data_IF_227246927839
#
_entry.id   IF_227246927839
#
_cell.length_a   1.000
_cell.length_b   1.000
_cell.length_c   1.000
_cell.angle_alpha   90.00
_cell.angle_beta   90.00
_cell.angle_gamma   90.00
#
_symmetry.space_group_name_H-M   'P 1'
#
loop_
_entity.id
_entity.type
_entity.pdbx_description
1 polymer ?
#
# COMPACT_ATOMS: atom_id res chain seq x y z
N UNK A 1 -64.19 -46.60 11.87
CA UNK A 1 -62.55 -46.89 11.67
C UNK A 1 -62.15 -46.23 13.00
N UNK A 2 -61.17 -46.68 13.69
CA UNK A 2 -60.31 -46.16 14.77
C UNK A 2 -59.62 -44.92 14.97
N UNK A 3 -59.35 -44.17 16.11
CA UNK A 3 -59.54 -44.62 17.44
C UNK A 3 -57.85 -43.59 17.81
N UNK A 4 -58.89 -43.06 18.98
CA UNK A 4 -57.82 -42.67 19.80
C UNK A 4 -56.80 -41.60 19.56
N UNK A 5 -56.19 -40.56 20.61
CA UNK A 5 -56.20 -40.16 21.71
C UNK A 5 -55.24 -39.05 22.15
N UNK A 6 -55.34 -37.78 22.27
CA UNK A 6 -55.50 -37.38 24.03
C UNK A 6 -54.04 -37.07 24.82
N UNK A 7 -53.43 -36.21 25.05
CA UNK A 7 -53.08 -35.79 26.08
C UNK A 7 -51.14 -35.37 26.64
N UNK A 8 -51.21 -34.24 26.82
CA UNK A 8 -50.41 -33.08 27.68
C UNK A 8 -49.26 -33.65 28.55
N UNK A 9 -48.53 -33.19 28.79
CA UNK A 9 -47.64 -33.01 30.04
C UNK A 9 -46.08 -33.54 30.05
N UNK A 10 -44.97 -33.04 30.98
CA UNK A 10 -44.61 -32.15 31.35
C UNK A 10 -43.13 -31.40 31.03
N UNK A 11 -42.06 -31.15 31.84
CA UNK A 11 -42.16 -30.36 32.97
C UNK A 11 -41.28 -29.41 32.94
N UNK A 12 -41.69 -28.31 33.90
CA UNK A 12 -40.50 -26.84 33.95
C UNK A 12 -38.97 -27.36 34.47
N UNK A 13 -38.41 -26.68 34.58
CA UNK A 13 -37.74 -25.32 35.32
C UNK A 13 -37.01 -24.12 35.05
N UNK A 14 -37.28 -23.26 36.32
CA UNK A 14 -37.02 -22.09 35.91
C UNK A 14 -36.26 -21.46 37.14
N UNK A 15 -35.69 -20.03 36.73
CA UNK A 15 -34.91 -19.56 37.77
C UNK A 15 -33.06 -19.70 37.86
N UNK A 16 -32.77 -18.27 37.66
CA UNK A 16 -32.87 -16.62 38.26
C UNK A 16 -31.28 -17.22 39.18
N UNK A 17 -30.34 -16.39 39.21
CA UNK A 17 -29.41 -15.29 39.94
C UNK A 17 -28.52 -14.81 39.08
N UNK A 18 -28.55 -13.69 39.02
CA UNK A 18 -27.40 -12.62 38.56
C UNK A 18 -26.71 -11.95 39.70
N UNK A 19 -25.59 -11.58 39.57
CA UNK A 19 -25.02 -10.29 40.96
C UNK A 19 -24.83 -10.91 42.25
N UNK A 20 -23.31 -10.71 42.38
CA UNK A 20 -22.51 -9.84 43.50
C UNK A 20 -21.06 -10.27 43.27
N UNK A 21 -20.81 -9.26 42.91
CA UNK A 21 -19.31 -8.59 44.00
C UNK A 21 -18.39 -9.32 43.73
N UNK A 22 -17.17 -9.05 42.91
CA UNK A 22 -15.72 -8.66 43.86
C UNK A 22 -15.19 -7.55 43.05
N UNK A 23 -15.47 -6.82 44.77
CA UNK A 23 -14.51 -5.14 44.77
C UNK A 23 -13.11 -5.85 46.07
N UNK A 24 -11.90 -5.84 45.78
CA UNK A 24 -11.29 -4.99 46.48
C UNK A 24 -9.96 -5.20 46.03
N UNK A 25 -8.59 -4.32 46.75
CA UNK A 25 -7.02 -4.32 46.65
C UNK A 25 -7.40 -3.94 44.88
N UNK A 26 -6.69 -2.71 44.81
CA UNK A 26 -5.66 -1.43 45.65
C UNK A 26 -6.07 -0.45 45.41
N UNK A 27 -5.83 0.46 45.57
CA UNK A 27 -6.06 2.39 45.44
C UNK A 27 -5.41 3.22 46.40
N UNK A 28 -3.68 2.71 46.73
CA UNK A 28 -2.96 3.44 47.24
C UNK A 28 -1.59 3.90 46.97
N UNK A 29 -1.43 4.37 45.94
CA UNK A 29 -0.47 5.42 45.89
C UNK A 29 0.05 6.26 44.74
N UNK A 30 -0.44 7.14 44.53
CA UNK A 30 -0.78 8.67 43.88
C UNK A 30 0.29 9.58 44.83
N UNK A 31 1.59 9.82 44.48
CA UNK A 31 1.83 10.82 44.69
C UNK A 31 3.63 10.57 44.21
N UNK A 32 4.41 10.76 43.32
CA UNK A 32 5.59 11.70 43.52
C UNK A 32 5.87 11.48 41.52
N UNK A 33 6.31 12.74 41.42
CA UNK A 33 6.81 13.24 39.98
C UNK A 33 8.26 12.83 39.57
N UNK A 34 8.41 12.56 38.39
CA UNK A 34 9.61 12.77 37.65
C UNK A 34 11.10 11.10 38.15
N UNK A 35 10.59 10.18 37.35
CA UNK A 35 11.92 9.45 36.79
C UNK A 35 11.54 8.94 35.07
N UNK A 36 12.26 9.21 34.06
CA UNK A 36 12.30 8.39 32.82
C UNK A 36 12.54 7.22 33.56
N UNK A 37 12.34 6.51 33.03
CA UNK A 37 13.04 4.67 32.93
C UNK A 37 12.49 4.30 30.94
N UNK A 38 13.87 4.19 30.70
CA UNK A 38 13.77 3.11 29.66
C UNK A 38 12.95 1.88 29.87
N UNK A 39 12.17 1.55 28.82
CA UNK A 39 11.38 0.27 28.92
C UNK A 39 12.96 -0.96 27.72
N UNK A 40 13.38 -1.82 28.39
CA UNK A 40 13.88 -3.19 28.08
C UNK A 40 12.51 -3.53 27.78
N UNK A 41 12.34 -4.11 26.57
CA UNK A 41 11.56 -4.99 26.14
C UNK A 41 11.55 -6.74 26.61
N UNK A 42 10.81 -6.70 27.48
CA UNK A 42 10.92 -8.66 27.40
C UNK A 42 10.23 -9.60 27.03
N UNK A 43 10.40 -10.16 26.01
CA UNK A 43 10.71 -11.44 24.73
C UNK A 43 10.37 -12.30 26.12
N UNK A 44 8.24 -12.45 25.84
CA UNK A 44 7.80 -13.96 26.12
C UNK A 44 7.74 -14.49 24.84
N UNK A 45 8.43 -15.93 25.29
CA UNK A 45 8.35 -17.20 24.65
C UNK A 45 7.52 -17.98 25.13
N UNK A 46 6.16 -18.12 24.49
CA UNK A 46 5.10 -19.04 24.25
C UNK A 46 5.47 -19.83 23.65
N UNK A 47 6.09 -21.04 24.21
CA UNK A 47 6.37 -22.51 23.67
C UNK A 47 4.99 -23.28 24.41
N UNK A 48 4.23 -23.92 23.75
CA UNK A 48 3.50 -24.91 23.33
C UNK A 48 3.19 -26.19 24.50
N UNK A 49 2.81 -26.45 25.15
CA UNK A 49 3.11 -27.87 25.48
C UNK A 49 2.79 -29.35 25.00
N UNK A 50 4.02 -30.16 25.32
CA UNK A 50 3.94 -31.85 25.16
C UNK A 50 4.19 -32.38 26.48
N UNK A 51 3.39 -33.41 26.72
CA UNK A 51 3.53 -34.08 27.74
C UNK A 51 4.75 -35.03 27.94
N UNK A 52 5.06 -35.10 29.08
CA UNK A 52 6.12 -36.06 29.83
C UNK A 52 6.73 -35.87 31.11
N UNK A 53 6.48 -37.11 31.77
CA UNK A 53 6.24 -37.31 33.36
C UNK A 53 7.99 -37.17 33.91
N UNK A 54 7.61 -37.22 35.40
CA UNK A 54 8.95 -36.99 36.13
C UNK A 54 10.19 -37.06 36.48
N UNK A 55 11.25 -36.68 36.81
CA UNK A 55 12.21 -37.07 37.45
C UNK A 55 12.56 -35.92 38.37
N UNK A 56 12.77 -36.77 39.60
CA UNK A 56 13.32 -36.30 40.64
C UNK A 56 14.64 -35.82 41.08
N UNK A 57 15.52 -34.78 41.05
CA UNK A 57 17.20 -34.90 42.56
C UNK A 57 16.51 -33.32 42.36
N UNK A 58 16.98 -33.09 43.71
CA UNK A 58 17.12 -32.11 44.83
C UNK A 58 18.59 -31.50 44.97
N UNK A 59 19.02 -30.17 44.20
CA UNK A 59 20.06 -29.37 44.40
C UNK A 59 19.89 -28.20 44.96
N UNK A 60 20.53 -27.99 46.09
CA UNK A 60 20.99 -26.92 46.77
C UNK A 60 21.51 -25.50 46.09
N UNK A 61 21.02 -24.29 45.52
CA UNK A 61 21.57 -23.09 45.46
C UNK A 61 22.34 -22.69 47.03
N UNK A 62 23.09 -22.04 46.67
CA UNK A 62 23.64 -20.94 47.97
C UNK A 62 23.37 -19.86 47.54
N UNK A 63 23.06 -18.86 48.47
CA UNK A 63 22.87 -17.44 48.60
C UNK A 63 24.11 -17.19 49.06
N UNK A 64 24.82 -16.21 47.94
CA UNK A 64 26.18 -15.33 48.10
C UNK A 64 25.33 -13.63 48.33
N UNK A 65 25.79 -13.49 49.38
CA UNK A 65 25.29 -12.07 50.38
C UNK A 65 26.64 -11.10 49.29
N UNK A 66 26.21 -9.93 48.88
CA UNK A 66 26.92 -9.02 48.39
C UNK A 66 27.26 -8.19 49.98
N UNK A 67 27.49 -8.07 51.08
CA UNK A 67 27.73 -6.99 51.30
C UNK A 67 29.07 -6.22 51.15
N UNK A 68 29.18 -4.71 51.43
CA UNK A 68 30.09 -3.58 51.13
C UNK A 68 30.15 -2.74 50.27
N UNK A 69 29.99 -2.04 50.20
CA UNK A 69 30.11 -0.21 49.97
C UNK A 69 29.83 0.68 51.08
N UNK A 70 30.83 1.02 51.14
CA UNK A 70 31.22 2.48 52.03
C UNK A 70 30.95 3.29 51.20
N UNK A 71 30.22 4.66 51.55
CA UNK A 71 30.13 5.88 50.76
C UNK A 71 31.24 6.52 51.28
N UNK A 72 32.17 6.97 49.96
CA UNK A 72 33.58 8.28 49.89
C UNK A 72 32.89 9.60 50.21
N UNK A 73 32.72 10.64 51.47
CA UNK A 73 32.13 11.48 51.05
C UNK A 73 33.41 12.26 50.76
N UNK A 74 33.74 13.59 49.49
CA UNK A 74 34.09 14.58 49.31
C UNK A 74 35.20 14.72 48.42
N UNK A 75 35.18 14.92 47.08
CA UNK A 75 35.73 15.77 46.07
C UNK A 75 35.16 16.94 45.96
N UNK A 76 35.43 17.70 45.99
CA UNK A 76 35.22 19.50 45.43
C UNK A 76 35.51 19.07 43.87
N UNK A 77 34.50 19.43 43.39
CA UNK A 77 34.39 19.54 41.62
C UNK A 77 34.91 21.19 41.70
N UNK A 78 35.98 21.71 41.20
CA UNK A 78 36.38 23.20 40.63
C UNK A 78 34.99 23.04 39.26
N UNK A 79 34.91 24.47 39.24
CA UNK A 79 33.88 24.91 37.84
C UNK A 79 34.49 24.56 37.03
N UNK A 80 34.11 24.08 35.65
CA UNK A 80 34.88 24.30 34.25
C UNK A 80 35.40 25.96 33.83
N UNK A 81 36.55 25.96 33.35
CA UNK A 81 36.82 26.95 32.88
C UNK A 81 36.45 27.04 31.49
N UNK A 82 35.27 28.39 31.73
CA UNK A 82 34.73 29.25 29.88
C UNK A 82 36.20 29.13 29.57
N UNK A 83 36.20 28.57 28.14
CA UNK A 83 36.84 27.92 26.84
C UNK A 83 36.11 29.14 26.24
N UNK A 84 36.25 30.03 25.35
CA UNK A 84 35.88 30.90 24.67
C UNK A 84 35.79 29.39 23.05
N UNK A 85 34.43 30.34 22.34
CA UNK A 85 34.71 29.70 20.64
C UNK A 85 35.08 28.39 20.68
N UNK A 86 33.81 27.49 20.05
CA UNK A 86 34.12 26.09 19.47
C UNK A 86 32.69 25.69 18.80
N UNK A 87 32.17 26.68 17.79
CA UNK A 87 30.97 25.99 17.14
C UNK A 87 30.88 24.42 16.91
N UNK A 88 30.45 23.54 18.01
CA UNK A 88 30.31 22.53 17.79
C UNK A 88 29.19 21.86 16.85
N UNK A 89 29.87 21.98 15.55
CA UNK A 89 28.83 21.26 14.55
C UNK A 89 28.12 19.78 15.13
N UNK A 90 27.29 19.98 15.46
CA UNK A 90 26.44 18.45 15.83
C UNK A 90 26.42 17.86 14.17
N UNK A 91 27.21 17.23 13.86
CA UNK A 91 27.43 15.81 12.77
C UNK A 91 26.00 15.16 12.86
N UNK A 92 24.89 15.94 12.78
CA UNK A 92 23.52 14.60 12.79
C UNK A 92 23.97 13.68 11.80
N UNK A 93 23.81 12.51 12.45
CA UNK A 93 24.28 11.29 11.63
C UNK A 93 22.95 11.04 10.72
N UNK A 94 23.34 10.93 9.35
CA UNK A 94 22.42 10.71 8.64
C UNK A 94 21.63 9.63 9.05
N UNK A 95 20.10 9.38 8.88
CA UNK A 95 19.36 8.42 9.37
C UNK A 95 19.56 7.22 8.25
N UNK A 96 20.01 5.56 8.89
CA UNK A 96 20.09 4.74 8.05
C UNK A 96 18.94 4.09 6.99
N UNK A 97 17.59 4.44 7.47
CA UNK A 97 16.69 4.66 7.14
C UNK A 97 15.72 5.44 5.91
N UNK A 98 16.97 6.36 5.62
CA UNK A 98 16.63 7.31 4.76
C UNK A 98 16.30 6.50 2.89
N UNK A 99 14.89 6.68 2.40
CA UNK A 99 14.93 6.70 1.10
C UNK A 99 14.28 7.19 0.29
N UNK A 100 14.55 7.20 -1.09
CA UNK A 100 14.48 8.19 -2.24
C UNK A 100 13.65 7.84 -2.89
N UNK A 101 12.76 8.68 -3.57
CA UNK A 101 11.81 8.89 -4.89
C UNK A 101 12.44 10.02 -5.71
N UNK A 102 12.51 9.59 -6.75
CA UNK A 102 12.60 10.64 -7.69
C UNK A 102 11.27 11.17 -8.40
N UNK A 103 10.82 12.30 -7.82
CA UNK A 103 9.79 12.91 -8.66
C UNK A 103 10.02 13.96 -9.49
N UNK A 104 9.76 14.09 -10.30
CA UNK A 104 9.54 15.00 -11.57
C UNK A 104 10.94 15.60 -11.80
N UNK A 105 11.63 14.16 -12.11
CA UNK A 105 13.33 14.34 -12.22
C UNK A 105 14.02 15.23 -10.88
N UNK A 106 13.68 14.67 -10.06
CA UNK A 106 14.68 15.36 -8.44
C UNK A 106 13.72 14.21 -7.27
N UNK A 107 15.27 14.00 -6.86
CA UNK A 107 15.58 12.90 -5.65
C UNK A 107 14.94 14.10 -4.16
N UNK A 108 13.68 13.46 -3.85
CA UNK A 108 13.98 13.56 -2.47
C UNK A 108 13.60 12.58 -1.25
N UNK A 109 13.53 13.28 -0.40
CA UNK A 109 14.33 12.04 0.66
C UNK A 109 13.21 12.13 1.69
N UNK A 110 12.95 10.53 2.29
CA UNK A 110 11.83 9.84 2.68
C UNK A 110 12.48 9.21 4.10
N UNK A 111 11.54 8.84 4.67
CA UNK A 111 12.05 7.50 5.71
C UNK A 111 10.99 6.19 5.27
N UNK A 112 11.65 5.18 5.85
CA UNK A 112 11.40 4.00 5.70
C UNK A 112 11.67 3.12 6.97
N UNK A 113 11.52 3.75 8.56
CA UNK A 113 11.75 3.18 9.67
C UNK A 113 11.96 1.57 10.15
N UNK A 114 13.39 1.65 10.34
CA UNK A 114 13.32 -0.03 10.56
C UNK A 114 13.47 -1.01 9.39
N UNK A 115 13.19 -0.33 8.23
CA UNK A 115 13.66 -0.90 6.94
C UNK A 115 14.90 -0.70 6.68
N UNK A 116 15.80 -2.73 6.22
CA UNK A 116 16.91 -2.45 5.03
C UNK A 116 17.08 -1.88 3.67
N UNK A 117 17.95 -0.83 3.94
CA UNK A 117 17.80 0.02 2.65
C UNK A 117 19.14 0.08 2.21
N UNK A 118 19.34 -0.14 1.07
CA UNK A 118 20.71 0.27 0.26
C UNK A 118 20.90 0.91 -0.95
N UNK A 119 21.64 2.33 -1.08
CA UNK A 119 21.58 3.41 -1.50
C UNK A 119 20.82 4.63 -1.63
N UNK A 120 20.13 4.19 -0.31
CA UNK A 120 18.70 5.23 -0.39
C UNK A 120 17.84 4.93 -1.30
N UNK A 121 17.95 4.32 -1.95
CA UNK A 121 17.37 3.77 -3.22
C UNK A 121 16.45 2.12 -3.38
N UNK A 122 17.11 1.20 -2.92
CA UNK A 122 16.40 0.46 -2.90
C UNK A 122 16.00 -0.15 -1.10
N UNK A 123 14.79 -1.10 -0.97
CA UNK A 123 14.12 -1.37 0.13
C UNK A 123 14.50 -2.72 -0.29
N UNK A 124 15.54 -3.89 0.83
CA UNK A 124 14.91 -5.07 0.67
C UNK A 124 14.44 -5.58 1.89
N UNK A 125 13.15 -6.11 1.96
CA UNK A 125 12.32 -7.09 2.78
C UNK A 125 11.91 -8.29 2.52
N UNK A 126 11.74 -8.86 3.44
CA UNK A 126 10.99 -10.05 3.92
C UNK A 126 9.89 -10.41 4.46
N UNK A 127 9.54 -11.64 4.41
CA UNK A 127 8.42 -12.05 5.11
C UNK A 127 7.52 -11.46 6.49
N UNK A 128 6.60 -10.83 6.87
CA UNK A 128 6.41 -9.71 7.75
C UNK A 128 6.64 -8.66 8.09
N UNK A 129 7.67 -8.40 7.08
CA UNK A 129 8.16 -7.01 6.95
C UNK A 129 7.35 -6.14 6.67
N UNK A 130 6.97 -4.93 7.25
CA UNK A 130 5.90 -3.79 7.02
C UNK A 130 6.39 -2.56 7.09
N UNK A 131 6.34 -1.78 6.30
CA UNK A 131 6.93 -0.21 6.42
C UNK A 131 6.07 0.64 5.82
N UNK A 132 5.58 2.00 6.20
CA UNK A 132 5.53 2.91 5.94
C UNK A 132 6.18 3.75 5.13
N UNK A 133 5.89 4.79 4.42
CA UNK A 133 6.39 5.70 3.82
C UNK A 133 6.17 7.24 4.81
N UNK A 134 7.25 7.45 5.54
CA UNK A 134 7.29 8.87 6.42
C UNK A 134 7.81 10.00 6.14
N UNK A 135 7.35 11.39 6.54
CA UNK A 135 7.72 12.18 5.70
C UNK A 135 9.20 12.63 7.07
N UNK A 136 9.13 11.78 8.44
CA UNK A 136 10.65 12.17 8.59
C UNK A 136 10.35 11.14 9.62
N UNK A 137 11.70 10.21 10.14
CA UNK A 137 12.37 9.01 11.04
C UNK A 137 11.61 9.30 12.09
N UNK A 138 10.75 8.19 12.15
CA UNK A 138 10.12 8.39 13.21
C UNK A 138 8.73 7.40 13.24
N UNK A 139 8.18 6.59 14.05
CA UNK A 139 7.48 5.35 14.03
C UNK A 139 6.01 5.68 15.39
N UNK A 140 5.86 7.11 15.24
CA UNK A 140 5.00 7.88 15.58
C UNK A 140 3.56 7.34 14.39
N UNK A 141 2.74 6.88 14.56
CA UNK A 141 2.03 6.50 13.73
C UNK A 141 0.74 6.99 13.64
N UNK A 142 0.53 7.64 15.18
CA UNK A 142 -0.69 8.33 15.43
C UNK A 142 -0.44 9.86 14.87
N UNK A 143 -0.15 10.10 14.46
CA UNK A 143 -0.11 11.60 13.99
C UNK A 143 0.03 11.57 12.05
N UNK A 144 -0.92 12.02 11.74
CA UNK A 144 -0.70 12.32 10.18
C UNK A 144 0.10 13.27 9.46
N UNK A 145 0.45 13.67 10.33
CA UNK A 145 1.69 14.76 9.94
C UNK A 145 3.40 14.01 9.64
N UNK A 146 3.02 12.75 10.30
CA UNK A 146 4.45 11.85 9.82
C UNK A 146 4.28 11.21 8.71
N UNK A 147 3.55 11.09 8.04
CA UNK A 147 3.27 10.40 6.73
C UNK A 147 3.64 11.44 5.85
N UNK A 148 4.28 10.52 4.60
CA UNK A 148 4.21 11.25 3.43
C UNK A 148 3.13 10.44 2.21
N UNK A 149 2.45 11.40 1.99
CA UNK A 149 0.69 11.25 1.44
C UNK A 149 1.41 11.03 0.05
N UNK A 150 1.47 10.51 -0.54
CA UNK A 150 1.83 10.06 -2.02
C UNK A 150 0.25 10.37 -2.91
N UNK A 151 0.18 11.56 -3.88
CA UNK A 151 -0.81 12.09 -4.58
C UNK A 151 -0.23 11.12 -5.97
N UNK A 152 -1.19 10.08 -5.99
CA UNK A 152 -0.90 9.07 -7.09
C UNK A 152 -2.24 9.77 -8.69
N UNK A 153 -3.01 10.35 -8.10
CA UNK A 153 -3.93 10.96 -9.18
C UNK A 153 -3.04 11.86 -10.38
N UNK A 154 -3.40 11.53 -11.10
CA UNK A 154 -2.36 12.54 -12.55
C UNK A 154 -1.19 12.23 -12.34
N UNK A 155 -0.93 11.11 -11.74
CA UNK A 155 1.23 10.35 -12.26
C UNK A 155 1.17 8.99 -12.70
N UNK A 156 2.35 9.13 -12.98
CA UNK A 156 2.67 7.82 -12.75
C UNK A 156 3.68 7.00 -11.85
N UNK A 157 3.25 6.38 -11.40
CA UNK A 157 4.67 5.35 -10.25
C UNK A 157 5.15 4.15 -11.29
N UNK A 158 6.35 4.60 -11.00
CA UNK A 158 7.59 3.45 -11.56
C UNK A 158 8.55 2.83 -10.71
N UNK A 159 8.69 1.61 -10.21
CA UNK A 159 9.71 0.97 -9.98
C UNK A 159 10.33 0.06 -10.81
N UNK A 160 11.72 -0.95 -10.07
CA UNK A 160 12.42 -1.74 -10.62
C UNK A 160 11.86 -3.30 -9.88
N UNK A 161 11.63 -3.96 -10.22
CA UNK A 161 11.31 -5.15 -8.82
C UNK A 161 12.24 -6.17 -8.69
N UNK A 162 12.32 -7.03 -7.84
CA UNK A 162 13.05 -8.33 -8.47
C UNK A 162 12.49 -8.99 -7.13
N UNK A 163 11.67 -9.96 -7.26
CA UNK A 163 11.52 -11.21 -6.38
C UNK A 163 11.64 -11.69 -5.88
N UNK A 164 13.73 -12.32 -6.04
CA UNK A 164 14.22 -12.93 -5.62
C UNK A 164 13.73 -14.27 -5.26
N UNK A 165 12.92 -15.26 -6.32
CA UNK A 165 12.06 -16.73 -5.95
C UNK A 165 11.16 -16.41 -4.85
N UNK A 166 10.26 -15.14 -4.54
CA UNK A 166 8.74 -15.37 -3.68
C UNK A 166 7.96 -15.52 -4.55
N UNK A 167 7.59 -17.06 -4.26
CA UNK A 167 6.92 -17.73 -5.27
C UNK A 167 5.03 -17.97 -4.69
N UNK A 168 4.69 -19.50 -4.66
CA UNK A 168 3.70 -19.79 -4.43
C UNK A 168 2.97 -19.62 -2.98
N UNK A 169 2.25 -18.60 -3.03
CA UNK A 169 1.91 -18.53 -1.26
C UNK A 169 2.45 -17.11 -0.46
N UNK A 170 3.42 -16.87 -1.22
CA UNK A 170 3.62 -14.98 -1.25
C UNK A 170 3.05 -14.38 -1.68
N UNK A 171 2.64 -13.20 -0.61
CA UNK A 171 2.41 -11.60 -1.07
C UNK A 171 3.14 -10.85 -1.13
N UNK A 172 4.33 -10.05 -1.92
CA UNK A 172 5.25 -9.19 -1.91
C UNK A 172 4.40 -7.91 -2.96
N UNK A 173 4.24 -6.66 -1.76
CA UNK A 173 2.88 -5.94 -2.22
C UNK A 173 3.76 -4.66 -1.99
N UNK A 174 3.54 -3.66 -2.74
CA UNK A 174 2.95 -2.37 -1.93
C UNK A 174 1.95 -0.88 -2.52
N UNK A 175 1.72 -0.35 -1.60
CA UNK A 175 -0.21 -0.47 -1.49
C UNK A 175 0.06 1.49 -0.81
N UNK A 176 -1.41 1.77 -1.43
CA UNK A 176 -1.51 2.66 -0.75
C UNK A 176 -3.16 2.69 0.30
N UNK A 177 -2.52 2.79 1.35
CA UNK A 177 -4.10 3.63 2.90
C UNK A 177 -4.15 4.69 2.55
N UNK A 178 -5.03 4.84 3.43
CA UNK A 178 -5.97 6.25 4.33
C UNK A 178 -5.59 5.67 5.38
N UNK A 179 -4.28 5.92 5.82
CA UNK A 179 -3.56 6.14 7.31
C UNK A 179 -4.31 8.02 7.60
N UNK A 180 -3.51 7.91 9.02
CA UNK A 180 -3.34 6.98 10.13
C UNK A 180 -5.01 7.15 10.16
N UNK A 181 -5.31 5.84 10.77
CA UNK A 181 -6.73 5.20 11.56
C UNK A 181 -7.01 6.59 12.50
N UNK A 182 -8.37 6.46 13.18
CA UNK A 182 -8.70 6.84 14.08
C UNK A 182 -8.52 6.21 15.52
N UNK A 183 -7.96 5.34 15.06
CA UNK A 183 -7.53 3.99 16.62
C UNK A 183 -6.32 3.24 16.31
N UNK A 184 -5.39 2.81 17.90
CA UNK A 184 -4.03 2.78 16.93
C UNK A 184 -4.09 1.10 16.85
N UNK A 185 -5.53 0.42 16.84
CA UNK A 185 -5.92 -0.99 16.73
C UNK A 185 -5.11 -2.20 17.04
N UNK A 186 -5.29 -3.15 16.43
CA UNK A 186 -4.46 -4.46 17.06
C UNK A 186 -3.14 -4.19 17.30
N UNK A 187 -2.21 -3.65 16.14
CA UNK A 187 -0.74 -3.48 16.52
C UNK A 187 -0.37 -1.95 17.18
N UNK A 188 -1.01 -1.42 17.45
CA UNK A 188 -0.41 -0.15 17.70
C UNK A 188 -0.27 0.97 16.90
N UNK A 189 -0.69 0.53 15.59
CA UNK A 189 -0.04 1.11 14.67
C UNK A 189 -0.25 2.09 14.01
N UNK A 190 -2.33 1.68 14.11
CA UNK A 190 -3.00 3.11 13.45
C UNK A 190 -3.00 2.57 12.07
N UNK A 191 -2.68 1.45 11.58
CA UNK A 191 -3.22 1.18 10.65
C UNK A 191 -4.46 0.75 10.24
N UNK A 192 -4.59 0.77 9.00
CA UNK A 192 -6.18 0.79 8.68
C UNK A 192 -5.78 -0.48 6.96
N UNK A 193 -6.93 -0.75 6.60
CA UNK A 193 -7.14 -1.23 4.77
C UNK A 193 -8.54 -1.72 4.70
N UNK A 194 -8.84 -1.97 3.69
CA UNK A 194 -10.11 -2.11 3.50
C UNK A 194 -10.70 -3.86 3.64
N UNK A 195 -9.66 -4.24 4.36
CA UNK A 195 -10.45 -5.54 4.95
C UNK A 195 -10.20 -5.84 6.94
N UNK A 196 -10.10 -4.48 6.47
CA UNK A 196 -10.18 -3.94 8.26
C UNK A 196 -9.28 -4.71 8.94
N UNK A 197 -8.06 -5.58 8.84
CA UNK A 197 -6.66 -5.76 9.14
C UNK A 197 -7.06 -5.45 10.67
N UNK A 198 -6.38 -5.88 11.55
CA UNK A 198 -6.01 -5.14 13.08
C UNK A 198 -7.75 -4.57 13.33
N UNK A 199 -8.35 -4.26 12.58
CA UNK A 199 -9.83 -3.55 13.75
C UNK A 199 -10.06 -1.83 13.33
N UNK A 200 -9.24 -1.67 12.18
CA UNK A 200 -9.31 -0.13 11.56
C UNK A 200 -9.78 -0.63 9.96
N UNK A 201 -11.03 0.10 9.25
CA UNK A 201 -11.14 0.56 7.94
C UNK A 201 -10.71 1.27 7.32
N UNK A 202 -10.13 1.32 6.50
CA UNK A 202 -9.85 2.49 5.14
C UNK A 202 -9.88 2.28 3.54
N UNK A 203 -10.40 3.18 2.85
CA UNK A 203 -10.08 3.07 1.54
C UNK A 203 -8.16 2.77 1.08
N UNK A 204 -8.47 1.51 0.14
CA UNK A 204 -6.90 1.21 -0.40
C UNK A 204 -7.10 0.50 -1.80
N UNK A 205 -5.69 1.21 -2.20
CA UNK A 205 -5.68 0.70 -3.73
C UNK A 205 -4.21 0.46 -3.58
N UNK A 206 -4.41 -0.99 -4.13
CA UNK A 206 -2.93 -1.57 -4.57
C UNK A 206 -2.82 -1.78 -5.56
N UNK A 207 -1.37 -1.22 -5.64
CA UNK A 207 -0.43 -0.69 -7.09
C UNK A 207 0.03 -2.07 -7.23
N UNK A 208 0.14 -2.97 -6.72
CA UNK A 208 0.55 -4.21 -6.46
C UNK A 208 0.47 -5.15 -5.26
N UNK A 209 -0.39 -6.17 -5.65
CA UNK A 209 0.05 -7.74 -5.21
C UNK A 209 0.59 -8.62 -5.99
N UNK A 210 1.61 -8.90 -5.83
CA UNK A 210 2.41 -10.30 -6.41
C UNK A 210 3.49 -10.89 -5.91
N UNK A 211 3.88 -12.00 -7.00
CA UNK A 211 4.58 -13.02 -6.39
C UNK A 211 5.29 -13.34 -7.94
N UNK A 212 6.12 -14.64 -7.81
CA UNK A 212 6.51 -14.93 -9.18
C UNK A 212 5.44 -15.52 -10.46
N UNK A 213 5.05 -15.94 -9.63
CA UNK A 213 3.68 -16.65 -10.86
C UNK A 213 1.75 -15.70 -10.91
N UNK A 214 1.95 -14.73 -10.41
CA UNK A 214 1.06 -13.52 -10.38
C UNK A 214 1.19 -12.19 -9.79
N UNK A 215 0.51 -11.31 -10.64
CA UNK A 215 0.84 -9.81 -10.82
C UNK A 215 -0.80 -9.68 -10.58
N UNK A 216 -1.33 -8.62 -9.74
CA UNK A 216 -2.36 -7.86 -9.90
C UNK A 216 -2.89 -6.21 -8.90
N UNK A 217 -3.40 -5.38 -9.94
CA UNK A 217 -3.83 -4.27 -8.97
C UNK A 217 -5.00 -4.56 -8.68
N UNK A 218 -5.78 -3.88 -7.81
CA UNK A 218 -6.54 -4.18 -7.34
C UNK A 218 -7.02 -2.77 -6.31
N UNK A 219 -8.44 -2.25 -6.64
CA UNK A 219 -9.19 -0.99 -6.05
C UNK A 219 -9.95 -1.55 -4.87
N UNK A 220 -9.97 -0.79 -4.32
CA UNK A 220 -10.87 -1.03 -2.94
C UNK A 220 -11.55 0.21 -2.03
N UNK A 221 -12.34 0.36 -2.65
CA UNK A 221 -13.35 1.48 -2.16
C UNK A 221 -14.07 1.40 -0.56
N UNK A 222 -14.55 2.41 -0.11
CA UNK A 222 -15.08 2.56 1.11
C UNK A 222 -15.65 3.64 1.27
N UNK A 223 -16.58 3.44 2.15
CA UNK A 223 -17.95 4.59 2.33
C UNK A 223 -17.49 5.36 3.61
N UNK A 224 -17.93 6.04 3.64
CA UNK A 224 -17.81 7.36 5.02
C UNK A 224 -18.70 7.23 5.93
N UNK A 225 -18.40 7.19 7.32
CA UNK A 225 -17.18 6.32 7.68
C UNK A 225 -16.62 4.97 7.45
N UNK A 226 -15.45 4.62 7.40
CA UNK A 226 -14.92 3.33 6.83
C UNK A 226 -15.34 2.39 7.84
N UNK A 227 -16.21 1.46 7.18
CA UNK A 227 -17.03 0.40 8.10
C UNK A 227 -16.68 -0.98 7.18
N UNK A 228 -16.75 -2.32 8.26
CA UNK A 228 -16.34 -3.47 6.94
C UNK A 228 -16.99 -3.57 6.12
N UNK A 229 -18.63 -2.99 6.58
CA UNK A 229 -19.75 -3.44 5.73
C UNK A 229 -19.79 -2.41 4.41
N UNK A 230 -19.05 -1.78 4.47
CA UNK A 230 -18.75 -0.80 3.27
C UNK A 230 -17.49 -0.29 2.47
N UNK A 231 -16.57 -1.32 3.24
CA UNK A 231 -14.97 -1.47 2.36
C UNK A 231 -15.72 -2.37 1.73
N UNK A 232 -14.74 -2.36 0.66
CA UNK A 232 -14.75 -3.25 -0.50
C UNK A 232 -13.71 -4.24 -0.63
N UNK A 233 -14.24 -5.25 0.50
CA UNK A 233 -12.34 -5.91 0.64
C UNK A 233 -12.00 -7.15 -0.58
N UNK A 234 -13.00 -7.40 -1.71
CA UNK A 234 -12.67 -8.16 -2.44
C UNK A 234 -11.90 -6.96 -3.65
N UNK A 235 -12.09 -5.96 -3.58
CA UNK A 235 -11.65 -5.20 -4.94
C UNK A 235 -12.65 -4.87 -5.97
N UNK A 236 -12.60 -4.20 -6.47
CA UNK A 236 -13.58 -3.78 -8.21
C UNK A 236 -12.98 -2.64 -8.40
N UNK A 237 -12.36 -1.85 -9.85
CA UNK A 237 -12.31 -2.80 -10.85
C UNK A 237 -10.78 -3.33 -10.48
N UNK A 238 -10.09 -4.80 -10.61
CA UNK A 238 -8.73 -5.37 -10.93
C UNK A 238 -7.91 -5.80 -12.44
N UNK A 239 -7.00 -5.16 -12.51
CA UNK A 239 -5.75 -5.91 -13.42
C UNK A 239 -5.49 -6.66 -12.87
N UNK A 240 -5.37 -8.51 -13.84
CA UNK A 240 -4.57 -9.16 -13.86
C UNK A 240 -3.95 -9.79 -14.94
N UNK A 241 -2.65 -10.17 -14.22
CA UNK A 241 -1.42 -10.76 -15.79
C UNK A 241 -1.63 -12.43 -15.71
N UNK A 242 -2.02 -12.79 -16.42
CA UNK A 242 -2.10 -13.95 -16.59
C UNK A 242 -0.68 -14.97 -17.31
N UNK A 243 -0.53 -15.74 -16.84
CA UNK A 243 0.48 -16.94 -17.45
C UNK A 243 0.58 -16.94 -19.21
N UNK A 244 1.77 -16.90 -19.26
CA UNK A 244 2.61 -16.26 -20.55
C UNK A 244 2.38 -14.47 -20.91
N UNK A 245 2.06 -13.85 -19.90
CA UNK A 245 1.76 -12.56 -19.90
C UNK A 245 3.38 -12.34 -18.80
N UNK A 246 3.22 -12.85 -17.94
CA UNK A 246 4.17 -12.97 -16.67
C UNK A 246 4.27 -14.17 -15.56
N UNK A 247 5.64 -14.59 -15.77
CA UNK A 247 5.80 -16.04 -14.85
C UNK A 247 7.38 -15.88 -14.77
N UNK A 248 7.53 -17.58 -13.80
CA UNK A 248 9.06 -17.50 -14.22
C UNK A 248 9.07 -18.11 -15.18
N UNK A 249 10.61 -18.09 -15.95
CA UNK A 249 10.81 -18.87 -17.21
C UNK A 249 11.14 -17.92 -18.54
N UNK A 250 11.93 -18.00 -19.59
CA UNK A 250 11.24 -17.39 -20.65
C UNK A 250 10.29 -17.82 -21.92
N UNK A 251 9.36 -17.78 -21.45
CA UNK A 251 7.96 -18.23 -22.27
C UNK A 251 6.88 -17.12 -21.77
N UNK A 252 7.60 -16.88 -20.81
CA UNK A 252 6.59 -15.52 -20.21
C UNK A 252 7.33 -14.22 -20.89
N UNK A 253 5.77 -13.39 -21.11
CA UNK A 253 6.20 -12.10 -21.85
C UNK A 253 7.53 -11.31 -21.02
N UNK A 254 7.01 -11.20 -19.76
CA UNK A 254 8.13 -10.69 -18.39
C UNK A 254 8.54 -11.72 -17.77
N UNK A 255 9.93 -12.37 -17.59
CA UNK A 255 10.41 -13.61 -16.88
C UNK A 255 10.51 -12.62 -15.59
N UNK A 256 10.08 -13.74 -14.30
CA UNK A 256 10.17 -13.03 -13.17
C UNK A 256 11.17 -13.77 -12.26
N UNK A 257 11.95 -14.71 -13.10
CA UNK A 257 13.37 -14.89 -12.65
C UNK A 257 14.22 -13.90 -12.28
N UNK A 258 13.93 -13.07 -13.41
CA UNK A 258 14.80 -11.89 -13.54
C UNK A 258 14.48 -10.59 -13.16
N UNK A 259 15.06 -9.62 -12.59
CA UNK A 259 14.41 -7.91 -11.79
C UNK A 259 13.44 -7.52 -13.97
N UNK A 260 12.32 -7.17 -13.59
CA UNK A 260 11.37 -6.29 -14.29
C UNK A 260 10.85 -4.82 -14.15
N UNK A 261 10.85 -3.98 -14.48
CA UNK A 261 10.03 -2.75 -14.38
C UNK A 261 8.64 -3.21 -14.48
N UNK A 262 8.17 -2.06 -13.44
CA UNK A 262 6.59 -1.76 -13.28
C UNK A 262 6.13 -0.16 -13.30
N UNK A 263 5.62 -0.40 -13.81
CA UNK A 263 4.75 1.19 -13.78
C UNK A 263 3.43 1.29 -13.48
N UNK A 264 2.62 1.89 -12.86
CA UNK A 264 1.07 2.06 -12.41
C UNK A 264 0.65 3.72 -13.00
N UNK A 265 0.26 4.33 -13.98
CA UNK A 265 -0.28 5.47 -14.40
C UNK A 265 -1.71 5.47 -14.04
N UNK A 266 -2.27 6.70 -13.53
CA UNK A 266 -3.16 6.77 -13.13
C UNK A 266 -3.96 8.47 -13.54
N UNK A 267 -4.03 8.28 -14.93
CA UNK A 267 -4.48 9.10 -15.60
C UNK A 267 -5.87 9.59 -15.18
N UNK A 268 -6.03 11.42 -15.05
CA UNK A 268 -7.20 11.66 -14.88
C UNK A 268 -7.51 12.40 -16.31
N UNK A 269 -8.72 12.09 -16.20
CA UNK A 269 -9.61 12.59 -17.71
C UNK A 269 -10.84 13.45 -17.41
N UNK A 270 -10.31 14.68 -17.42
CA UNK A 270 -11.28 15.84 -17.48
C UNK A 270 -12.02 16.16 -18.72
N UNK A 271 -13.22 16.05 -18.68
CA UNK A 271 -14.03 15.95 -19.72
C UNK A 271 -15.22 17.47 -19.63
N UNK A 272 -15.01 18.34 -19.62
CA UNK A 272 -15.99 19.69 -19.24
C UNK A 272 -16.75 19.51 -18.07
N UNK A 273 -17.99 18.82 -17.81
CA UNK A 273 -18.02 18.97 -16.60
C UNK A 273 -18.08 17.68 -15.75
N UNK A 274 -18.20 17.79 -14.50
CA UNK A 274 -17.68 16.74 -13.87
C UNK A 274 -18.05 15.48 -13.79
N UNK A 275 -19.74 15.49 -13.97
CA UNK A 275 -20.00 14.03 -14.16
C UNK A 275 -19.90 13.36 -15.52
N UNK A 276 -18.50 13.95 -16.04
CA UNK A 276 -17.81 13.44 -17.33
C UNK A 276 -15.87 12.96 -17.29
N UNK A 277 -15.56 13.38 -15.87
CA UNK A 277 -14.69 13.12 -15.48
C UNK A 277 -14.20 12.09 -15.30
N UNK A 278 -13.21 10.93 -15.34
CA UNK A 278 -13.01 9.77 -14.61
C UNK A 278 -11.08 9.61 -14.51
N UNK A 279 -10.97 8.47 -13.61
CA UNK A 279 -9.83 8.12 -13.85
C UNK A 279 -9.90 6.75 -15.13
N UNK A 280 -8.46 6.56 -15.68
CA UNK A 280 -7.78 5.27 -16.12
C UNK A 280 -6.78 5.10 -16.14
N UNK A 281 -6.98 4.28 -15.10
CA UNK A 281 -5.19 3.40 -14.84
C UNK A 281 -4.91 2.89 -15.63
N UNK A 282 -2.93 2.47 -15.84
CA UNK A 282 -2.49 1.48 -16.87
C UNK A 282 -1.88 1.11 -15.97
N UNK A 283 -1.42 -0.03 -15.62
CA UNK A 283 -0.23 -0.90 -15.58
C UNK A 283 0.39 -1.49 -16.51
N UNK A 284 1.79 -1.03 -16.42
CA UNK A 284 2.37 -1.40 -17.63
C UNK A 284 4.29 -2.26 -16.63
N UNK A 285 4.05 -3.66 -17.55
CA UNK A 285 5.60 -3.99 -17.24
C UNK A 285 6.55 -4.28 -18.32
N UNK A 286 7.68 -4.07 -18.30
CA UNK A 286 8.77 -3.99 -19.44
C UNK A 286 9.88 -5.09 -18.71
N UNK A 287 10.64 -4.98 -19.52
CA UNK A 287 12.11 -6.43 -19.49
C UNK A 287 12.37 -6.74 -20.57
N UNK A 288 13.98 -6.67 -20.77
CA UNK A 288 14.32 -6.72 -22.21
C UNK A 288 14.00 -6.81 -23.25
N UNK A 289 13.61 -5.62 -23.54
CA UNK A 289 12.27 -4.64 -24.84
C UNK A 289 11.12 -5.47 -25.22
N UNK A 290 10.55 -6.60 -24.20
CA UNK A 290 8.98 -6.87 -24.17
C UNK A 290 8.50 -6.15 -23.43
N UNK A 291 7.37 -6.07 -23.38
CA UNK A 291 6.13 -4.97 -22.48
C UNK A 291 5.17 -6.04 -22.55
N UNK A 292 4.19 -6.01 -21.86
CA UNK A 292 2.99 -6.38 -21.53
C UNK A 292 2.36 -4.90 -20.62
N UNK A 293 0.94 -4.58 -21.06
CA UNK A 293 0.00 -3.11 -20.48
C UNK A 293 -1.31 -3.85 -20.59
N UNK A 294 -1.78 -3.49 -19.56
CA UNK A 294 -3.29 -3.50 -19.09
C UNK A 294 -4.11 -2.16 -18.63
N UNK A 295 -5.08 -2.26 -18.18
CA UNK A 295 -6.03 -1.29 -18.03
C UNK A 295 -7.44 -1.45 -17.13
N UNK A 296 -7.67 -0.39 -15.86
CA UNK A 296 -9.06 -0.61 -15.37
C UNK A 296 -9.24 0.97 -15.16
N UNK A 297 -10.79 1.11 -15.17
CA UNK A 297 -11.26 2.19 -14.84
C UNK A 297 -12.19 2.74 -16.14
N UNK A 298 -12.20 4.09 -16.24
CA UNK A 298 -13.41 4.47 -17.66
C UNK A 298 -14.51 5.27 -16.80
N UNK A 299 -15.00 5.76 -17.72
CA UNK A 299 -16.68 6.29 -17.29
C UNK A 299 -17.29 5.36 -16.77
N UNK A 300 -18.10 5.96 -15.93
CA UNK A 300 -18.45 5.16 -15.02
C UNK A 300 -18.52 3.73 -13.93
N UNK A 301 -16.95 3.48 -14.53
CA UNK A 301 -15.91 2.73 -12.99
C UNK A 301 -16.47 2.48 -11.47
N UNK A 302 -16.09 1.58 -10.67
CA UNK A 302 -16.37 1.87 -9.54
C UNK A 302 -15.08 2.57 -9.16
N UNK A 303 -13.84 2.31 -9.84
CA UNK A 303 -12.76 3.25 -9.15
C UNK A 303 -12.62 4.72 -9.26
N UNK A 304 -13.35 5.52 -10.19
CA UNK A 304 -13.70 7.18 -9.77
C UNK A 304 -14.19 6.99 -8.30
N UNK A 305 -14.80 6.08 -7.42
CA UNK A 305 -14.86 6.58 -6.50
C UNK A 305 -13.62 6.67 -5.61
N UNK A 306 -12.33 6.62 -5.92
CA UNK A 306 -11.09 6.52 -5.28
C UNK A 306 -10.60 7.53 -5.54
N UNK A 307 -10.92 8.22 -6.39
CA UNK A 307 -9.98 9.53 -7.01
C UNK A 307 -9.70 10.29 -5.99
N UNK A 308 -11.00 10.50 -4.99
CA UNK A 308 -10.76 11.49 -3.67
C UNK A 308 -9.56 11.27 -3.19
N UNK A 309 -9.32 9.87 -2.96
CA UNK A 309 -8.03 10.01 -2.32
C UNK A 309 -6.73 9.68 -2.58
N UNK A 310 -7.23 9.29 -4.08
CA UNK A 310 -5.71 9.40 -4.68
C UNK A 310 -5.23 10.84 -5.24
N UNK A 311 -6.03 11.50 -5.35
CA UNK A 311 -5.78 12.99 -5.46
C UNK A 311 -5.43 13.46 -4.26
N UNK A 312 -6.03 13.45 -2.96
CA UNK A 312 -6.01 13.83 -1.67
C UNK A 312 -4.65 13.16 -0.82
N UNK A 313 -3.96 12.42 -1.68
CA UNK A 313 -2.73 11.89 -1.34
C UNK A 313 -3.00 10.04 -0.19
N UNK A 314 -2.66 9.47 -0.11
CA UNK A 314 -2.39 7.98 0.45
C UNK A 314 -1.19 7.93 1.08
N UNK A 315 -0.81 6.79 2.10
CA UNK A 315 0.16 6.64 2.68
C UNK A 315 0.58 5.35 1.77
N UNK A 316 2.05 5.31 1.42
CA UNK A 316 2.78 4.12 0.46
C UNK A 316 3.27 3.30 1.87
N UNK A 317 2.32 2.00 1.74
CA UNK A 317 3.29 0.50 2.29
C UNK A 317 3.92 0.05 1.81
N UNK A 318 4.60 -0.92 1.86
CA UNK A 318 5.46 -1.75 1.60
C UNK A 318 5.49 -2.88 2.24
N UNK A 319 4.63 -4.42 2.24
CA UNK A 319 4.39 -4.85 2.76
C UNK A 319 4.97 -6.55 2.12
N UNK A 320 5.37 -7.33 2.92
CA UNK A 320 5.45 -8.81 2.40
C UNK A 320 4.88 -9.74 3.57
N UNK A 321 3.66 -10.48 2.78
CA UNK A 321 3.03 -11.56 4.00
C UNK A 321 2.91 -12.94 3.48
N UNK A 322 2.94 -13.90 3.94
CA UNK A 322 2.63 -15.34 3.34
C UNK A 322 1.08 -15.85 3.79
N UNK A 323 0.48 -17.03 3.22
CA UNK A 323 -0.92 -17.49 3.94
C UNK A 323 -0.49 -18.80 2.83
N UNK A 324 -0.97 -20.01 3.55
CA UNK A 324 -1.64 -21.45 3.10
C UNK A 324 -2.31 -21.14 2.02
N UNK A 325 -3.00 -20.13 1.18
CA UNK A 325 -3.97 -20.26 0.83
C UNK A 325 -4.35 -18.63 0.14
N UNK A 326 -3.53 -18.67 -0.88
CA UNK A 326 -3.17 -17.26 -1.84
C UNK A 326 -3.95 -17.69 -3.16
N UNK A 327 -4.90 -18.59 -3.75
CA UNK A 327 -5.17 -19.39 -4.84
C UNK A 327 -6.32 -17.84 -5.16
N UNK A 328 -6.74 -17.07 -4.61
CA UNK A 328 -7.01 -15.46 -5.08
C UNK A 328 -6.22 -14.33 -6.13
N UNK A 329 -5.26 -14.80 -5.95
CA UNK A 329 -4.02 -14.26 -6.22
C UNK A 329 -3.47 -15.38 -7.30
N UNK A 330 -2.70 -16.13 -7.01
CA UNK A 330 -1.65 -17.09 -7.78
C UNK A 330 -2.45 -18.18 -7.95
N UNK A 331 -3.80 -18.78 -8.28
CA UNK A 331 -4.53 -19.62 -8.20
C UNK A 331 -4.42 -20.38 -9.99
N UNK A 332 -4.25 -19.47 -10.68
CA UNK A 332 -3.75 -19.56 -12.09
C UNK A 332 -2.53 -20.78 -12.23
N UNK A 333 -2.06 -20.62 -11.32
CA UNK A 333 -0.66 -21.51 -11.47
C UNK A 333 -0.24 -22.12 -10.17
N UNK A 334 -0.79 -22.10 -9.27
CA UNK A 334 -0.63 -22.37 -7.95
C UNK A 334 -1.37 -23.49 -7.17
N UNK A 335 -1.76 -23.59 -6.12
CA UNK A 335 -2.86 -24.74 -5.61
C UNK A 335 -2.44 -24.98 -4.19
N UNK A 336 -3.20 -24.46 -3.59
CA UNK A 336 -3.58 -24.67 -2.21
C UNK A 336 -3.63 -26.18 -1.66
N UNK A 337 -2.85 -26.36 -0.20
CA UNK A 337 -1.77 -25.64 0.74
C UNK A 337 -0.40 -25.24 -0.47
N UNK A 338 -0.32 -24.04 -0.08
CA UNK A 338 0.95 -23.09 -0.45
C UNK A 338 1.81 -23.42 0.98
N UNK A 339 3.45 -22.85 0.40
CA UNK A 339 4.22 -22.35 1.65
C UNK A 339 4.80 -21.69 0.59
N UNK A 340 4.83 -20.36 1.35
CA UNK A 340 6.03 -18.94 0.28
C UNK A 340 7.25 -19.73 0.53
N UNK A 341 7.81 -19.87 -0.74
CA UNK A 341 9.10 -20.21 -1.06
C UNK A 341 9.62 -18.48 -1.23
N UNK A 342 10.84 -18.08 -0.31
CA UNK A 342 11.32 -16.82 -0.44
C UNK A 342 12.10 -16.26 -0.07
N UNK A 343 13.09 -15.75 -0.60
CA UNK A 343 13.97 -14.29 0.50
C UNK A 343 13.28 -13.30 0.75
N UNK A 344 14.58 -12.14 0.90
CA UNK A 344 13.81 -10.60 0.71
C UNK A 344 13.33 -10.56 -0.93
N UNK A 345 12.63 -9.75 -1.22
CA UNK A 345 12.42 -8.59 -2.52
C UNK A 345 12.84 -7.53 -2.79
N UNK A 346 13.27 -7.12 -3.91
CA UNK A 346 14.10 -5.70 -3.84
C UNK A 346 12.66 -4.88 -4.68
N UNK A 347 12.74 -4.07 -4.17
CA UNK A 347 11.73 -2.66 -4.92
C UNK A 347 13.23 -1.61 -5.10
N UNK A 348 12.93 -0.61 -6.41
CA UNK A 348 13.78 0.11 -6.24
C UNK A 348 13.82 1.11 -7.62
N UNK A 349 14.60 1.90 -7.04
CA UNK A 349 14.54 3.43 -7.96
C UNK A 349 13.13 3.73 -8.12
N UNK A 350 12.39 4.31 -7.55
CA UNK A 350 11.13 4.65 -7.53
C UNK A 350 10.86 5.85 -7.81
N UNK A 351 9.99 5.90 -8.98
CA UNK A 351 10.02 7.40 -9.48
C UNK A 351 7.77 7.56 -9.72
N UNK A 352 8.15 9.14 -8.95
CA UNK A 352 6.56 9.56 -9.54
C UNK A 352 6.44 10.53 -10.50
N UNK A 353 5.67 10.12 -11.68
CA UNK A 353 5.94 11.21 -12.83
C UNK A 353 4.68 12.01 -12.81
N UNK A 354 4.54 13.81 -13.09
CA UNK A 354 3.30 14.29 -12.94
C UNK A 354 3.21 13.41 -15.13
N UNK A 355 2.02 13.31 -14.97
CA UNK A 355 1.38 12.79 -15.97
C UNK A 355 1.17 14.07 -17.43
N UNK A 356 1.83 14.06 -18.48
CA UNK A 356 1.06 14.93 -19.35
C UNK A 356 -0.27 15.16 -19.30
N UNK A 357 -0.77 16.35 -19.28
CA UNK A 357 -2.02 16.80 -19.33
C UNK A 357 -2.82 16.28 -20.39
N UNK A 358 -3.32 15.30 -20.92
CA UNK A 358 -4.34 15.55 -22.40
C UNK A 358 -4.83 16.70 -22.53
N UNK A 359 -4.10 17.72 -22.85
CA UNK A 359 -4.85 19.05 -23.37
C UNK A 359 -5.69 18.45 -24.45
N UNK A 360 -7.03 18.85 -24.68
CA UNK A 360 -7.74 18.19 -26.19
C UNK A 360 -6.57 19.12 -27.12
N UNK A 361 -6.23 18.09 -28.35
CA UNK A 361 -5.67 18.97 -29.34
C UNK A 361 -6.60 19.65 -29.85
N UNK A 362 -5.56 21.05 -29.24
CA UNK A 362 -5.73 22.63 -29.94
C UNK A 362 -5.17 21.99 -31.40
N UNK A 363 -6.88 22.16 -32.44
CA UNK A 363 -6.51 22.49 -33.94
C UNK A 363 -5.41 23.45 -33.81
N UNK A 364 -4.97 23.42 -34.98
CA UNK A 364 -3.93 24.31 -35.51
C UNK A 364 -4.85 25.60 -35.28
N UNK A 365 -4.79 26.78 -35.12
CA UNK A 365 -5.21 28.00 -35.46
C UNK A 365 -5.04 28.45 -37.05
N UNK A 366 -6.37 28.48 -37.33
CA UNK A 366 -7.17 29.21 -38.39
C UNK A 366 -6.42 29.81 -39.38
N UNK A 367 -5.21 30.44 -39.31
CA UNK A 367 -5.15 31.26 -39.41
C UNK A 367 -3.62 30.91 -40.01
N UNK A 368 -3.29 29.82 -40.33
CA UNK A 368 -2.57 28.96 -41.06
C UNK A 368 -2.92 28.71 -42.75
N UNK A 369 -2.89 30.05 -43.76
CA UNK A 369 -2.86 29.87 -44.78
C UNK A 369 -2.78 28.47 -45.51
N UNK A 370 -4.10 27.60 -45.85
CA UNK A 370 -4.01 26.81 -46.52
C UNK A 370 -5.07 25.90 -46.28
N UNK A 371 -6.06 25.72 -45.02
CA UNK A 371 -6.97 25.18 -45.15
C UNK A 371 -8.87 25.82 -45.13
N UNK A 372 -8.92 26.03 -46.25
CA UNK A 372 -10.92 25.88 -46.51
C UNK A 372 -11.27 25.34 -46.00
N UNK A 373 -12.10 25.71 -45.37
CA UNK A 373 -13.65 24.60 -44.65
C UNK A 373 -14.62 25.28 -45.54
N UNK A 374 -14.41 24.97 -46.89
CA UNK A 374 -15.20 25.54 -47.96
C UNK A 374 -16.99 24.31 -48.30
N UNK A 375 -17.37 24.12 -46.84
CA UNK A 375 -19.08 24.40 -47.01
C UNK A 375 -19.42 23.84 -45.94
N UNK A 376 -20.28 25.11 -44.64
CA UNK A 376 -20.17 25.44 -43.61
C UNK A 376 -22.11 25.22 -44.05
N UNK A 377 -22.24 23.87 -44.08
CA UNK A 377 -24.21 23.83 -44.28
C UNK A 377 -24.49 24.21 -42.71
N UNK A 378 -24.80 25.30 -42.33
CA UNK A 378 -25.08 25.44 -41.12
C UNK A 378 -26.75 25.06 -40.97
N UNK A 379 -27.15 24.23 -40.38
CA UNK A 379 -28.78 23.77 -40.41
C UNK A 379 -28.37 24.10 -38.28
N UNK A 380 -28.81 24.83 -37.92
CA UNK A 380 -29.44 25.27 -36.74
C UNK A 380 -30.46 24.32 -35.59
N UNK A 381 -30.66 23.31 -36.14
CA UNK A 381 -31.45 22.33 -35.44
C UNK A 381 -31.10 20.80 -35.03
N UNK A 382 -29.83 20.61 -34.90
CA UNK A 382 -29.67 19.28 -34.56
C UNK A 382 -27.70 19.21 -33.86
N UNK A 383 -27.33 19.32 -32.61
CA UNK A 383 -26.24 19.07 -32.72
C UNK A 383 -25.25 17.95 -32.42
N UNK A 384 -24.84 18.25 -33.78
CA UNK A 384 -23.90 16.70 -33.96
C UNK A 384 -22.68 17.82 -34.06
N UNK A 385 -21.84 17.18 -33.43
CA UNK A 385 -20.25 17.29 -33.45
C UNK A 385 -19.49 17.17 -34.55
N UNK A 386 -18.95 18.47 -35.04
CA UNK A 386 -17.74 18.58 -35.88
C UNK A 386 -16.88 17.58 -35.51
N UNK A 387 -16.45 16.32 -36.34
CA UNK A 387 -15.42 15.53 -36.27
C UNK A 387 -14.16 15.92 -37.18
N UNK A 388 -13.40 16.62 -37.13
CA UNK A 388 -11.73 16.95 -37.44
C UNK A 388 -11.17 15.67 -37.31
N UNK A 389 -10.72 15.17 -38.08
CA UNK A 389 -9.84 13.98 -38.20
C UNK A 389 -8.44 14.37 -38.72
N UNK A 390 -7.38 14.54 -38.18
CA UNK A 390 -6.27 14.72 -38.01
C UNK A 390 -5.45 13.35 -37.84
N UNK A 391 -5.30 13.08 -39.17
CA UNK A 391 -4.32 11.91 -39.31
C UNK A 391 -2.79 12.29 -39.50
N UNK A 392 -1.87 12.35 -38.56
CA UNK A 392 -0.47 11.82 -38.57
C UNK A 392 0.19 11.00 -39.05
N UNK A 393 0.71 10.74 -40.11
CA UNK A 393 1.78 9.70 -40.34
C UNK A 393 3.00 10.12 -39.89
N UNK A 394 3.36 8.91 -39.79
CA UNK A 394 5.05 9.15 -39.00
C UNK A 394 5.53 8.90 -40.55
N UNK A 395 5.67 9.57 -41.13
CA UNK A 395 7.05 9.50 -42.57
C UNK A 395 7.61 11.11 -42.74
N UNK A 396 8.11 11.79 -42.79
CA UNK A 396 8.60 13.23 -43.37
C UNK A 396 8.44 14.20 -42.40
N UNK A 397 9.02 15.28 -42.58
CA UNK A 397 9.33 16.63 -41.82
C UNK A 397 8.46 18.11 -41.82
N UNK A 398 7.34 17.74 -42.95
CA UNK A 398 6.24 18.46 -43.65
C UNK A 398 5.05 17.70 -43.82
N UNK A 399 3.78 18.16 -42.87
CA UNK A 399 2.57 17.39 -43.15
C UNK A 399 1.93 18.36 -44.41
N UNK A 400 1.66 16.77 -45.28
CA UNK A 400 0.92 17.06 -46.49
C UNK A 400 -0.31 15.95 -46.27
N UNK A 401 -1.21 16.90 -46.41
CA UNK A 401 -2.81 16.13 -45.90
C UNK A 401 -3.41 15.43 -47.48
N UNK A 402 -4.05 14.19 -47.55
CA UNK A 402 -4.54 13.82 -48.74
C UNK A 402 -5.76 13.61 -47.98
N UNK A 403 -6.60 13.69 -49.12
CA UNK A 403 -8.11 13.23 -49.27
C UNK A 403 -8.72 12.03 -49.18
N UNK A 404 -8.68 10.99 -48.51
CA UNK A 404 -10.21 10.06 -49.05
C UNK A 404 -11.69 9.66 -48.63
N UNK A 405 -12.12 10.76 -49.42
CA UNK A 405 -13.83 10.23 -48.91
C UNK A 405 -14.40 8.78 -49.03
N UNK A 406 -15.20 8.72 -47.87
CA UNK A 406 -15.61 7.25 -48.10
C UNK A 406 -17.40 7.71 -47.86
N UNK A 407 -18.25 7.83 -49.01
CA UNK A 407 -19.23 7.53 -48.81
C UNK A 407 -20.38 6.52 -48.15
N UNK A 408 -21.67 6.89 -47.65
CA UNK A 408 -21.91 6.13 -46.82
C UNK A 408 -23.49 5.59 -48.04
N UNK A 409 -23.47 3.84 -47.88
CA UNK A 409 -24.84 3.16 -48.52
C UNK A 409 -25.41 3.03 -47.41
N UNK A 410 -26.73 3.50 -47.33
CA UNK A 410 -27.41 2.96 -46.57
C UNK A 410 -28.49 1.30 -46.52
N UNK A 411 -28.61 0.24 -45.88
CA UNK A 411 -29.64 -0.20 -45.47
C UNK A 411 -29.56 -0.60 -43.48
#
# INVERSE_FOLDING_TARGET
MESRACVRFSRCWLLCCLALQIRANELACANQANASCDSVMLIQETRSSRLGKPHSDAGKLRTEECEGFKCQRGVKLQPPKRGKDGKHTVNEKESEYQFQINEDGKWNTYYLPGATIYNKRTVNYGINDKYYLMASDTTDYSNAANFHKVILAGKTMIATINLNGAGCGCNVNFFLVNMPASSPGQYGDYYCDANCVGGNCCAEFDINEMNTHALQVTNHNCGKPPESWNCDGNGDPLIKFLPGEYGPGSSNTINTDNPFNFALQALEVIKGSDSENYLQVFARLWQDGKTVMKSMGGKGSPLNSQWGNLAAGMVLVIDYWESGDLTWLDGASCTAPETCSGAHADVSDMKLITNALETPANCPDSTATGCSCDNVNYNEDDGTECWCVCTCSKTSLVPRCTWSGYHPFWR
#
